data_IF_919648495455
#
_entry.id   IF_919648495455
#
_cell.length_a   1.000
_cell.length_b   1.000
_cell.length_c   1.000
_cell.angle_alpha   90.00
_cell.angle_beta   90.00
_cell.angle_gamma   90.00
#
_symmetry.space_group_name_H-M   'P 1'
#
loop_
_entity.id
_entity.type
_entity.pdbx_description
1 polymer ?
#
# COMPACT_ATOMS: atom_id res chain seq x y z
N UNK A 1 -42.98 3.41 57.24
CA UNK A 1 -42.41 2.61 56.37
C UNK A 1 -42.97 1.67 55.38
N UNK A 2 -42.97 2.36 53.83
CA UNK A 2 -43.66 1.55 53.00
C UNK A 2 -43.13 0.26 52.85
N UNK A 3 -43.94 -0.51 52.65
CA UNK A 3 -44.19 -2.29 52.42
C UNK A 3 -44.01 -2.61 51.47
N UNK A 4 -43.58 -3.55 50.56
CA UNK A 4 -43.24 -3.79 49.82
C UNK A 4 -44.60 -3.94 48.87
N UNK A 5 -44.50 -3.07 47.15
CA UNK A 5 -45.86 -3.58 46.26
C UNK A 5 -46.36 -4.96 46.06
N UNK A 6 -47.09 -5.67 46.41
CA UNK A 6 -47.26 -7.10 45.79
C UNK A 6 -48.65 -7.30 44.98
N UNK A 7 -48.78 -8.16 44.19
CA UNK A 7 -49.71 -8.25 43.36
C UNK A 7 -49.78 -6.96 42.67
N UNK A 8 -49.30 -6.01 42.21
CA UNK A 8 -49.35 -4.97 41.88
C UNK A 8 -48.76 -5.26 39.95
N UNK A 9 -49.37 -4.65 39.16
CA UNK A 9 -49.17 -4.95 38.14
C UNK A 9 -47.47 -4.22 37.47
N UNK A 10 -46.97 -4.61 36.74
CA UNK A 10 -45.61 -3.91 35.95
C UNK A 10 -45.78 -4.33 34.76
N UNK A 11 -45.46 -3.17 33.84
CA UNK A 11 -45.75 -3.34 32.64
C UNK A 11 -44.06 -3.23 32.43
N UNK A 12 -43.60 -3.64 31.30
CA UNK A 12 -41.88 -4.04 31.77
C UNK A 12 -42.03 -4.02 29.39
N UNK A 13 -41.14 -2.96 29.22
CA UNK A 13 -40.99 -2.72 27.62
C UNK A 13 -39.82 -2.80 27.20
N UNK A 14 -39.10 -3.59 26.27
CA UNK A 14 -37.93 -3.53 25.89
C UNK A 14 -37.54 -4.22 24.44
N UNK A 15 -36.62 -3.19 23.84
CA UNK A 15 -36.39 -3.84 22.40
C UNK A 15 -35.73 -5.16 22.59
N UNK A 16 -36.24 -5.56 21.13
CA UNK A 16 -35.17 -7.55 21.09
C UNK A 16 -34.97 -7.34 19.44
N UNK A 17 -33.62 -6.72 19.45
CA UNK A 17 -33.60 -6.62 17.87
C UNK A 17 -34.45 -5.58 17.51
N UNK A 18 -35.31 -5.95 16.07
CA UNK A 18 -36.05 -4.63 15.37
C UNK A 18 -37.18 -5.02 15.94
N UNK A 19 -37.94 -5.46 16.97
CA UNK A 19 -38.93 -5.56 17.47
C UNK A 19 -39.24 -5.08 19.07
N UNK A 20 -39.91 -4.60 19.57
CA UNK A 20 -40.84 -4.13 20.70
C UNK A 20 -41.07 -5.62 21.68
N UNK A 21 -40.97 -5.73 22.46
CA UNK A 21 -41.69 -6.86 23.78
C UNK A 21 -42.27 -6.10 24.55
N UNK A 22 -43.61 -6.31 24.88
CA UNK A 22 -44.14 -6.28 26.12
C UNK A 22 -44.51 -7.21 27.54
N UNK A 23 -43.94 -7.68 28.45
CA UNK A 23 -44.80 -8.28 29.16
C UNK A 23 -45.51 -7.33 30.57
N UNK A 24 -46.56 -8.30 31.10
CA UNK A 24 -47.45 -7.61 32.27
C UNK A 24 -46.96 -8.38 33.15
N UNK A 25 -46.35 -8.55 34.27
CA UNK A 25 -46.05 -8.97 35.36
C UNK A 25 -46.72 -8.57 36.22
N UNK A 26 -46.70 -9.67 37.38
CA UNK A 26 -47.14 -9.28 39.03
C UNK A 26 -45.95 -9.26 39.84
N UNK A 27 -46.26 -8.42 40.77
CA UNK A 27 -45.11 -8.43 41.83
C UNK A 27 -45.10 -9.31 42.86
N UNK A 28 -44.23 -10.07 43.41
CA UNK A 28 -44.65 -10.93 44.11
C UNK A 28 -44.70 -10.95 45.26
N UNK A 29 -44.58 -11.66 46.52
CA UNK A 29 -44.67 -11.66 48.31
C UNK A 29 -43.61 -10.60 48.32
N UNK A 30 -42.34 -10.07 47.85
CA UNK A 30 -41.27 -9.12 48.28
C UNK A 30 -41.33 -8.16 47.15
N UNK A 31 -42.41 -8.02 46.08
CA UNK A 31 -42.33 -6.47 45.42
C UNK A 31 -41.38 -6.97 44.67
N UNK A 32 -41.14 -8.02 43.97
CA UNK A 32 -40.09 -8.30 43.16
C UNK A 32 -40.75 -8.94 42.03
N UNK A 33 -40.93 -8.23 40.03
CA UNK A 33 -40.63 -8.85 39.06
C UNK A 33 -39.50 -9.94 38.46
N UNK A 34 -39.58 -10.60 37.49
CA UNK A 34 -39.15 -11.53 36.84
C UNK A 34 -39.29 -11.82 35.74
N UNK A 35 -38.31 -10.85 34.56
CA UNK A 35 -38.73 -10.95 33.32
C UNK A 35 -38.48 -11.95 32.39
N UNK A 36 -38.96 -12.40 31.13
CA UNK A 36 -38.10 -13.66 30.33
C UNK A 36 -36.50 -12.84 30.18
N UNK A 37 -36.13 -14.14 29.45
CA UNK A 37 -34.58 -13.77 29.12
C UNK A 37 -34.84 -12.53 28.12
N UNK A 38 -33.90 -11.52 28.37
CA UNK A 38 -33.82 -10.35 26.76
C UNK A 38 -32.41 -11.18 26.36
N UNK A 39 -32.30 -11.29 25.03
CA UNK A 39 -31.80 -11.77 24.37
C UNK A 39 -31.60 -10.65 22.88
N UNK A 40 -30.53 -10.54 22.10
CA UNK A 40 -29.85 -9.93 21.04
C UNK A 40 -28.53 -10.33 20.54
N UNK A 41 -28.56 -10.34 19.24
CA UNK A 41 -27.62 -10.29 18.68
C UNK A 41 -26.53 -9.37 18.58
N UNK A 42 -26.82 -8.25 18.75
CA UNK A 42 -26.40 -6.78 19.11
C UNK A 42 -25.63 -6.87 20.45
N UNK A 43 -24.05 -5.95 20.42
CA UNK A 43 -23.32 -5.95 20.93
C UNK A 43 -23.86 -4.39 21.53
N UNK A 44 -24.37 -4.36 21.99
CA UNK A 44 -25.02 -2.41 23.00
C UNK A 44 -26.27 -3.00 23.47
N UNK A 45 -25.79 -1.66 24.82
CA UNK A 45 -27.19 -2.20 25.90
C UNK A 45 -28.37 -2.34 24.85
N UNK A 46 -29.49 -2.56 25.87
CA UNK A 46 -31.08 -2.81 25.46
C UNK A 46 -31.69 -2.34 26.82
N UNK A 47 -31.96 -0.92 26.49
CA UNK A 47 -32.80 0.04 27.57
C UNK A 47 -34.65 -1.16 27.61
N UNK A 48 -34.84 -1.22 29.08
CA UNK A 48 -35.80 -1.66 29.70
C UNK A 48 -36.59 -0.76 30.28
N UNK A 49 -37.83 -0.64 30.00
CA UNK A 49 -38.75 0.09 30.14
C UNK A 49 -39.74 0.00 31.39
N UNK A 50 -39.69 -0.07 32.55
CA UNK A 50 -40.61 -0.42 33.79
C UNK A 50 -41.36 0.64 34.15
N UNK A 51 -42.83 0.20 34.24
CA UNK A 51 -44.10 1.05 34.61
C UNK A 51 -44.73 0.30 35.72
N UNK A 52 -45.08 1.15 36.92
CA UNK A 52 -46.02 0.74 37.99
C UNK A 52 -46.91 1.88 38.22
N UNK A 53 -48.30 1.34 37.53
CA UNK A 53 -49.22 2.54 37.65
C UNK A 53 -48.72 3.91 36.23
N UNK A 54 -48.52 4.54 37.18
CA UNK A 54 -48.01 6.23 36.18
C UNK A 54 -46.73 6.52 36.35
N UNK A 55 -45.92 5.77 37.13
CA UNK A 55 -44.17 5.91 37.42
C UNK A 55 -43.69 4.88 36.23
N UNK A 56 -42.99 5.38 35.56
CA UNK A 56 -41.67 4.17 34.72
C UNK A 56 -40.44 4.85 35.05
N UNK A 57 -39.93 3.80 35.02
CA UNK A 57 -38.49 3.91 35.66
C UNK A 57 -37.68 3.15 34.06
N UNK A 58 -36.43 3.00 33.99
CA UNK A 58 -35.81 2.61 32.59
C UNK A 58 -34.18 2.02 33.21
N UNK A 59 -33.89 0.83 32.75
CA UNK A 59 -32.66 -0.15 33.41
C UNK A 59 -32.01 0.10 32.02
N UNK A 60 -30.90 -0.03 32.11
CA UNK A 60 -29.85 -0.34 31.08
C UNK A 60 -29.10 -1.58 31.20
N UNK A 61 -29.79 -2.60 30.16
CA UNK A 61 -29.31 -4.11 30.62
C UNK A 61 -27.72 -4.03 29.66
N UNK A 62 -26.36 -4.31 30.02
CA UNK A 62 -25.24 -4.34 28.92
C UNK A 62 -25.65 -5.74 28.22
N UNK A 63 -25.38 -5.32 26.96
CA UNK A 63 -25.00 -6.49 26.35
C UNK A 63 -23.23 -6.91 25.20
N UNK A 64 -22.39 -7.21 25.02
CA UNK A 64 -21.13 -7.16 24.97
C UNK A 64 -21.11 -8.10 23.85
N UNK A 65 -19.76 -8.02 22.77
CA UNK A 65 -19.80 -9.22 21.78
C UNK A 65 -19.22 -10.80 22.24
N UNK A 66 -19.21 -11.13 21.84
CA UNK A 66 -18.94 -12.70 22.05
C UNK A 66 -17.79 -13.09 21.40
N UNK A 67 -16.80 -13.48 22.54
CA UNK A 67 -15.31 -12.99 22.29
C UNK A 67 -14.83 -14.66 22.06
N UNK A 68 -15.32 -15.44 22.42
CA UNK A 68 -16.01 -16.93 22.10
C UNK A 68 -16.03 -17.23 20.49
N UNK A 69 -16.81 -16.89 19.87
CA UNK A 69 -16.88 -16.45 18.19
C UNK A 69 -16.25 -15.96 17.51
N UNK A 70 -15.47 -15.11 18.51
CA UNK A 70 -13.96 -13.40 17.68
C UNK A 70 -13.73 -14.24 16.31
N UNK A 71 -13.57 -13.42 15.49
CA UNK A 71 -12.54 -14.00 14.19
C UNK A 71 -12.43 -12.31 13.45
N UNK A 72 -11.46 -12.67 12.59
CA UNK A 72 -10.76 -11.52 11.89
C UNK A 72 -11.60 -11.16 10.73
N UNK A 73 -12.14 -10.24 10.54
CA UNK A 73 -13.01 -9.60 9.56
C UNK A 73 -12.48 -9.78 8.03
N UNK A 74 -13.26 -10.76 7.00
CA UNK A 74 -12.99 -10.27 5.74
C UNK A 74 -12.54 -8.98 4.92
N UNK A 75 -13.24 -8.09 5.54
CA UNK A 75 -13.33 -6.73 4.99
C UNK A 75 -12.16 -6.11 5.79
N UNK A 76 -11.47 -6.12 4.66
CA UNK A 76 -10.17 -5.29 4.62
C UNK A 76 -10.09 -3.68 4.53
N UNK A 77 -9.52 -2.80 5.18
CA UNK A 77 -9.68 -1.44 4.71
C UNK A 77 -8.17 -0.54 4.75
N UNK A 78 -7.57 -0.93 3.22
CA UNK A 78 -6.49 -0.21 2.70
C UNK A 78 -5.93 1.49 2.80
N UNK A 79 -5.89 1.74 3.66
CA UNK A 79 -5.58 3.29 3.92
C UNK A 79 -4.39 4.20 2.97
N UNK A 80 -3.02 3.30 3.11
CA UNK A 80 -2.13 3.40 1.88
C UNK A 80 -1.24 2.48 1.47
N UNK A 81 -1.20 2.98 0.03
CA UNK A 81 -0.59 1.53 -0.81
C UNK A 81 0.17 2.13 -1.67
N UNK A 82 0.71 1.71 -2.55
CA UNK A 82 2.26 2.27 -3.54
C UNK A 82 2.94 3.11 -2.79
N UNK A 83 3.49 2.64 -1.78
CA UNK A 83 4.66 3.66 -1.05
C UNK A 83 6.11 3.67 -1.81
N UNK A 84 6.91 4.52 -1.92
CA UNK A 84 8.27 4.14 -2.14
C UNK A 84 8.77 3.00 -1.38
N UNK A 85 9.57 1.68 -1.70
CA UNK A 85 10.52 1.34 -0.92
C UNK A 85 11.48 1.78 -0.36
N UNK A 86 11.65 2.86 0.05
CA UNK A 86 12.91 3.52 0.81
C UNK A 86 12.96 3.31 2.43
N UNK A 87 12.35 2.51 3.23
CA UNK A 87 12.45 2.42 4.55
C UNK A 87 11.64 3.24 5.39
N UNK A 88 10.92 4.23 4.42
CA UNK A 88 10.65 5.69 5.12
C UNK A 88 8.91 6.10 5.53
N UNK A 89 9.19 6.15 3.87
CA UNK A 89 7.36 6.05 3.45
C UNK A 89 6.70 4.69 4.23
N UNK A 90 5.78 4.64 4.93
CA UNK A 90 4.32 3.81 5.37
C UNK A 90 3.33 3.54 4.84
N UNK A 91 3.18 2.17 4.40
CA UNK A 91 1.85 1.68 3.87
C UNK A 91 1.19 1.58 5.33
N UNK A 92 -0.45 2.10 5.20
CA UNK A 92 -1.49 1.32 6.14
C UNK A 92 -2.52 0.70 5.74
N UNK A 93 -2.94 -0.05 6.79
CA UNK A 93 -4.13 -0.63 6.44
C UNK A 93 -4.65 -1.32 7.70
N UNK A 94 -5.95 -1.33 7.82
CA UNK A 94 -7.24 -1.77 8.67
C UNK A 94 -7.55 -2.87 8.96
N UNK A 95 -7.32 -3.64 9.79
CA UNK A 95 -8.26 -5.18 10.20
C UNK A 95 -9.41 -4.56 11.12
N UNK A 96 -10.18 -5.79 11.40
CA UNK A 96 -11.41 -5.81 12.05
C UNK A 96 -11.83 -6.94 13.00
N UNK A 97 -11.91 -7.01 14.26
CA UNK A 97 -12.50 -8.40 15.06
C UNK A 97 -13.75 -8.13 15.47
N UNK A 98 -14.58 -9.17 14.83
CA UNK A 98 -16.05 -9.54 14.74
C UNK A 98 -16.49 -11.01 15.23
N UNK A 99 -17.29 -10.67 16.43
CA UNK A 99 -17.84 -12.07 16.63
C UNK A 99 -18.70 -12.54 15.44
N UNK A 100 -19.22 -13.83 15.60
CA UNK A 100 -20.34 -14.43 14.45
C UNK A 100 -21.24 -13.99 14.08
N UNK A 101 -22.06 -12.46 14.86
CA UNK A 101 -22.71 -11.83 14.48
C UNK A 101 -22.45 -10.59 13.68
N UNK A 102 -21.08 -10.34 13.51
CA UNK A 102 -20.64 -9.25 13.46
C UNK A 102 -20.26 -7.68 14.05
N UNK A 103 -20.59 -8.09 15.41
CA UNK A 103 -20.22 -7.25 16.19
C UNK A 103 -18.46 -6.86 16.95
N UNK A 104 -18.10 -5.68 16.38
CA UNK A 104 -16.88 -5.32 16.59
C UNK A 104 -16.02 -5.61 17.97
N UNK A 105 -15.51 -6.21 18.32
CA UNK A 105 -14.89 -6.66 19.53
C UNK A 105 -13.35 -5.74 20.30
N UNK A 106 -14.07 -4.98 21.34
CA UNK A 106 -12.82 -4.22 21.69
C UNK A 106 -12.16 -4.68 22.55
N UNK A 107 -10.44 -4.03 22.76
CA UNK A 107 -9.30 -4.94 23.82
C UNK A 107 -9.38 -6.67 23.44
N UNK A 108 -9.30 -6.41 22.31
CA UNK A 108 -9.30 -8.16 22.00
C UNK A 108 -7.78 -8.84 21.72
N UNK A 109 -7.61 -9.81 21.57
CA UNK A 109 -5.84 -10.04 20.91
C UNK A 109 -5.57 -10.34 20.10
N UNK A 110 -4.84 -9.77 19.11
CA UNK A 110 -4.14 -9.64 17.48
C UNK A 110 -2.95 -9.72 17.35
N UNK A 111 -2.71 -10.60 16.34
CA UNK A 111 -1.21 -10.69 15.99
C UNK A 111 -1.29 -9.91 14.49
N UNK A 112 0.02 -9.44 14.15
CA UNK A 112 -0.01 -8.93 12.41
C UNK A 112 1.45 -9.66 12.03
N UNK A 113 1.45 -9.83 11.06
CA UNK A 113 3.13 -10.38 10.38
C UNK A 113 3.21 -9.75 8.55
N UNK A 114 3.97 -9.32 8.33
CA UNK A 114 4.37 -8.83 7.38
C UNK A 114 5.68 -10.03 6.19
N UNK A 115 5.22 -9.58 5.07
CA UNK A 115 5.99 -10.31 4.42
C UNK A 115 6.62 -9.43 3.08
N UNK A 116 7.87 -10.05 2.54
CA UNK A 116 8.37 -8.97 2.01
C UNK A 116 9.60 -8.47 2.46
N UNK A 117 10.15 -9.02 3.52
CA UNK A 117 11.09 -8.09 4.75
C UNK A 117 10.34 -7.08 5.15
N UNK A 118 9.23 -6.95 4.82
CA UNK A 118 8.63 -5.21 5.46
C UNK A 118 8.83 -5.55 7.03
N UNK A 119 8.81 -4.25 7.85
CA UNK A 119 9.17 -4.00 8.91
C UNK A 119 8.04 -3.28 8.94
N UNK A 120 7.12 -3.70 10.36
CA UNK A 120 6.57 -3.68 10.87
C UNK A 120 6.40 -2.55 11.71
N UNK A 121 6.13 -1.18 11.36
CA UNK A 121 6.56 -0.26 12.05
C UNK A 121 5.39 0.10 13.37
N UNK A 122 3.70 0.04 13.26
CA UNK A 122 3.28 -0.03 14.31
C UNK A 122 2.14 -1.48 14.05
N UNK A 123 2.10 -2.28 15.29
CA UNK A 123 1.68 -3.03 15.38
C UNK A 123 0.49 -3.30 16.66
N UNK A 124 -0.26 -2.70 16.92
CA UNK A 124 -1.23 -3.07 18.33
C UNK A 124 -1.69 -4.93 18.56
N UNK A 125 -1.16 -4.78 20.00
CA UNK A 125 -1.48 -6.47 20.23
C UNK A 125 -3.03 -6.61 20.82
N UNK A 126 -4.06 -5.02 20.56
CA UNK A 126 -5.31 -5.59 20.74
C UNK A 126 -5.87 -4.47 20.05
N UNK A 127 -7.40 -5.06 19.40
CA UNK A 127 -8.15 -3.74 18.79
C UNK A 127 -8.41 -2.79 19.86
N UNK A 128 -9.15 -1.67 18.87
CA UNK A 128 -9.38 -0.28 19.49
C UNK A 128 -11.31 -0.70 19.83
N UNK A 129 -11.76 0.26 20.62
CA UNK A 129 -13.66 0.72 20.88
C UNK A 129 -14.11 0.25 19.42
N UNK A 130 -13.26 0.26 18.34
CA UNK A 130 -13.95 -0.20 17.46
C UNK A 130 -13.99 -1.56 16.66
N UNK A 131 -13.21 -2.16 17.12
CA UNK A 131 -12.86 -3.56 16.97
C UNK A 131 -11.67 -3.69 15.98
N UNK A 132 -11.16 -2.37 15.89
CA UNK A 132 -10.12 -2.28 14.79
C UNK A 132 -8.27 -2.45 15.12
N UNK A 133 -7.68 -2.90 14.49
CA UNK A 133 -6.25 -2.53 14.80
C UNK A 133 -5.98 -1.80 13.51
N UNK A 134 -5.11 -0.65 13.58
CA UNK A 134 -4.71 0.10 12.34
C UNK A 134 -2.91 -0.91 12.49
N UNK A 135 -2.60 -1.15 11.44
CA UNK A 135 -1.11 -1.45 11.00
C UNK A 135 -0.17 -0.77 10.29
N UNK A 136 0.85 -0.41 10.44
CA UNK A 136 1.80 0.76 9.51
C UNK A 136 3.05 -0.20 9.48
N UNK A 137 3.41 -0.27 8.12
CA UNK A 137 4.80 -0.70 7.99
C UNK A 137 5.61 0.07 6.55
N UNK A 138 7.00 -0.82 6.90
CA UNK A 138 8.29 0.67 6.17
C UNK A 138 8.65 -1.08 5.44
N UNK A 139 9.21 -0.70 3.86
CA UNK A 139 10.02 -1.37 3.55
C UNK A 139 10.83 -1.15 2.57
N UNK A 140 12.05 -1.65 1.94
CA UNK A 140 13.37 -1.34 1.73
C UNK A 140 12.95 -2.57 0.08
N UNK A 141 12.70 -3.00 0.38
CA UNK A 141 12.47 -4.30 -0.71
C UNK A 141 10.89 -3.76 -1.84
N UNK A 142 10.99 -3.82 -2.99
CA UNK A 142 10.16 -3.35 -3.86
C UNK A 142 9.29 -4.34 -4.08
N UNK A 143 7.87 -3.91 -4.51
CA UNK A 143 6.76 -5.43 -4.47
C UNK A 143 6.14 -5.43 -3.73
N UNK A 144 4.85 -6.82 -4.49
CA UNK A 144 3.96 -6.92 -3.78
C UNK A 144 4.15 -7.40 -2.27
N UNK A 145 3.83 -6.84 -1.00
CA UNK A 145 4.00 -6.96 0.60
C UNK A 145 2.50 -7.63 1.20
N UNK A 146 2.79 -8.79 1.64
CA UNK A 146 1.29 -9.09 2.28
C UNK A 146 1.60 -9.01 4.20
N UNK A 147 0.27 -8.54 4.27
CA UNK A 147 -0.21 -8.11 5.78
C UNK A 147 -1.03 -9.30 5.85
N UNK A 148 -0.94 -9.90 7.30
CA UNK A 148 -1.86 -10.89 7.70
C UNK A 148 -1.63 -10.35 9.21
N UNK A 149 -3.29 -10.47 9.55
CA UNK A 149 -3.99 -10.40 10.90
C UNK A 149 -4.62 -11.58 11.23
N UNK A 150 -4.07 -12.34 12.69
CA UNK A 150 -4.63 -13.42 13.32
C UNK A 150 -5.17 -12.95 14.80
N UNK A 151 -6.39 -13.85 14.49
CA UNK A 151 -6.74 -13.72 15.68
C UNK A 151 -8.00 -14.79 16.01
N UNK A 152 -8.06 -15.42 17.37
CA UNK A 152 -8.67 -17.17 17.46
C UNK A 152 -9.02 -18.19 16.35
N UNK A 153 -6.95 -18.32 15.73
CA UNK A 153 -7.13 -18.85 14.41
C UNK A 153 -7.52 -18.64 13.28
N UNK A 154 -8.46 -17.51 13.12
CA UNK A 154 -8.77 -16.95 12.24
C UNK A 154 -7.73 -16.14 11.59
N UNK A 155 -7.69 -15.59 10.32
CA UNK A 155 -7.12 -14.45 9.50
C UNK A 155 -7.52 -13.70 8.03
N UNK A 156 -6.75 -12.95 7.83
CA UNK A 156 -7.43 -12.26 6.80
C UNK A 156 -5.61 -11.59 6.56
N UNK A 157 -5.77 -11.74 5.34
CA UNK A 157 -4.20 -10.89 4.51
C UNK A 157 -4.53 -9.70 3.42
N UNK A 158 -4.01 -8.77 3.90
CA UNK A 158 -4.04 -7.88 2.85
C UNK A 158 -2.76 -7.40 1.97
N UNK A 159 -2.98 -6.91 0.39
CA UNK A 159 -2.12 -7.05 -0.36
C UNK A 159 -2.07 -5.29 -0.76
N UNK A 160 -0.62 -5.44 -0.08
CA UNK A 160 0.28 -3.90 -0.66
C UNK A 160 1.77 -4.03 -1.05
N UNK A 161 1.68 -2.89 -2.22
CA UNK A 161 2.54 -2.94 -2.77
C UNK A 161 3.56 -1.44 -2.68
N UNK A 162 5.08 -1.88 -2.62
CA UNK A 162 5.96 -0.89 -2.40
C UNK A 162 6.49 -0.88 -3.69
N UNK A 163 7.04 0.42 -4.44
CA UNK A 163 7.35 0.93 -6.01
C UNK A 163 9.02 1.37 -5.80
N UNK A 164 9.73 0.31 -6.82
CA UNK A 164 11.15 0.71 -6.73
C UNK A 164 11.31 2.53 -6.62
N UNK A 165 12.40 2.72 -5.67
CA UNK A 165 12.99 4.03 -5.46
C UNK A 165 14.51 4.15 -6.84
N UNK A 166 14.00 4.88 -7.56
CA UNK A 166 14.86 5.73 -8.45
C UNK A 166 15.17 6.80 -8.18
N UNK A 167 16.84 7.16 -8.66
CA UNK A 167 17.85 8.15 -8.55
C UNK A 167 18.18 8.40 -9.91
N UNK A 168 17.69 9.80 -10.12
CA UNK A 168 18.58 10.02 -11.37
C UNK A 168 20.32 10.54 -11.10
N UNK A 169 21.07 9.56 -11.62
CA UNK A 169 22.81 9.88 -11.10
C UNK A 169 22.87 11.01 -12.19
N UNK A 170 22.90 10.80 -13.59
CA UNK A 170 22.74 11.54 -14.65
C UNK A 170 21.49 12.21 -15.14
N UNK A 171 21.00 13.71 -14.47
CA UNK A 171 20.03 14.14 -15.48
C UNK A 171 20.55 14.66 -17.09
N UNK A 172 21.64 14.65 -17.31
CA UNK A 172 21.96 15.51 -19.02
C UNK A 172 22.76 14.14 -19.21
N UNK A 173 22.92 13.32 -20.18
CA UNK A 173 23.49 12.46 -20.56
C UNK A 173 23.78 13.02 -21.97
N UNK A 174 25.42 13.02 -22.54
CA UNK A 174 25.85 13.35 -23.57
C UNK A 174 26.47 12.25 -23.84
N UNK A 175 26.52 12.26 -25.85
CA UNK A 175 27.08 11.05 -26.58
C UNK A 175 27.46 11.57 -27.40
N UNK A 176 28.53 11.16 -28.37
CA UNK A 176 28.95 11.76 -29.66
C UNK A 176 28.77 10.77 -30.91
N UNK A 177 28.24 10.75 -31.80
CA UNK A 177 27.52 9.98 -32.80
C UNK A 177 28.63 9.26 -33.40
N UNK A 178 28.80 8.63 -34.06
CA UNK A 178 29.78 7.21 -34.21
C UNK A 178 30.52 6.89 -33.48
N UNK A 179 30.80 7.07 -32.43
CA UNK A 179 31.86 7.11 -30.99
C UNK A 179 30.91 5.95 -30.18
N UNK A 180 31.22 4.80 -29.97
CA UNK A 180 30.49 4.08 -28.66
C UNK A 180 30.50 4.45 -27.54
N UNK A 181 29.93 4.50 -27.26
CA UNK A 181 28.84 4.84 -26.01
C UNK A 181 29.17 3.67 -24.60
N UNK A 182 30.24 3.36 -23.99
CA UNK A 182 30.75 2.61 -22.76
C UNK A 182 28.97 3.01 -21.84
N UNK A 183 28.35 2.42 -21.50
CA UNK A 183 27.50 2.56 -20.79
C UNK A 183 27.22 3.22 -19.44
N UNK A 184 26.47 4.71 -20.09
CA UNK A 184 25.67 5.54 -19.20
C UNK A 184 24.24 5.45 -18.20
N UNK A 185 25.33 5.59 -16.84
CA UNK A 185 23.96 5.12 -16.19
C UNK A 185 23.31 7.18 -15.69
N UNK A 186 22.12 7.26 -16.48
CA UNK A 186 21.35 8.41 -16.12
C UNK A 186 20.24 8.03 -15.00
N UNK A 187 20.19 6.86 -14.67
CA UNK A 187 19.06 6.35 -13.52
C UNK A 187 19.74 5.44 -12.58
N UNK A 188 19.51 5.12 -11.46
CA UNK A 188 19.76 3.67 -10.80
C UNK A 188 18.39 3.67 -9.83
N UNK A 189 18.45 1.99 -8.99
CA UNK A 189 17.56 1.95 -8.17
C UNK A 189 18.48 1.90 -7.02
N UNK A 190 18.22 2.49 -5.76
CA UNK A 190 18.25 2.74 -4.76
C UNK A 190 17.41 1.07 -3.73
N UNK A 191 16.02 0.97 -4.24
CA UNK A 191 15.81 -0.16 -3.28
C UNK A 191 16.14 -1.22 -3.93
N UNK A 192 15.79 -2.65 -3.18
CA UNK A 192 15.69 -4.16 -3.47
C UNK A 192 14.33 -4.42 -4.57
N UNK A 193 14.42 -5.74 -4.92
CA UNK A 193 13.35 -6.17 -5.67
C UNK A 193 13.27 -7.28 -5.11
N UNK A 194 11.58 -7.84 -5.06
CA UNK A 194 10.64 -8.91 -4.71
C UNK A 194 11.63 -9.65 -5.83
N UNK A 195 11.21 -9.47 -7.13
CA UNK A 195 11.80 -10.47 -8.05
C UNK A 195 12.95 -9.47 -8.69
N UNK A 196 12.73 -9.74 -10.00
CA UNK A 196 13.75 -9.02 -10.95
C UNK A 196 13.13 -7.71 -11.78
N UNK A 197 14.14 -6.79 -11.74
CA UNK A 197 14.10 -5.79 -11.99
C UNK A 197 13.42 -5.65 -13.84
N UNK A 198 12.40 -4.75 -13.72
CA UNK A 198 11.93 -4.73 -15.57
C UNK A 198 11.88 -3.27 -15.79
N UNK A 199 13.17 -3.11 -16.58
CA UNK A 199 13.27 -1.89 -17.36
C UNK A 199 12.61 -1.43 -18.83
N UNK A 200 12.07 -0.05 -18.33
CA UNK A 200 11.38 0.14 -20.19
C UNK A 200 11.89 1.91 -19.94
N UNK A 201 11.99 2.65 -21.59
CA UNK A 201 11.86 3.77 -21.84
C UNK A 201 11.25 4.50 -22.65
N UNK A 202 10.81 5.67 -22.95
CA UNK A 202 9.85 6.36 -23.60
C UNK A 202 10.71 8.28 -23.65
N UNK A 203 10.47 8.69 -24.87
CA UNK A 203 10.19 7.73 -25.91
C UNK A 203 11.32 6.59 -26.11
N UNK A 204 11.33 5.85 -27.69
CA UNK A 204 12.06 4.99 -27.47
C UNK A 204 13.61 5.72 -28.31
N UNK A 205 14.90 4.93 -27.73
CA UNK A 205 16.09 5.29 -27.54
C UNK A 205 16.22 5.50 -29.37
N UNK A 206 17.13 6.43 -29.89
CA UNK A 206 17.43 6.51 -30.87
C UNK A 206 18.46 5.23 -31.67
N UNK A 207 18.26 4.71 -32.82
CA UNK A 207 18.74 3.52 -33.15
C UNK A 207 20.28 2.99 -32.47
N UNK A 208 20.40 1.77 -32.36
CA UNK A 208 21.32 1.47 -32.04
C UNK A 208 22.28 1.81 -30.60
N UNK A 209 21.42 2.47 -30.25
CA UNK A 209 21.50 3.04 -28.34
C UNK A 209 20.91 1.69 -27.63
N UNK A 210 20.88 1.18 -26.10
CA UNK A 210 20.35 0.04 -25.79
C UNK A 210 20.07 0.45 -24.61
N UNK A 211 19.29 0.16 -23.64
CA UNK A 211 18.95 0.09 -21.95
C UNK A 211 19.00 -1.06 -21.39
N UNK A 212 19.69 -1.48 -20.70
CA UNK A 212 20.20 -2.40 -20.03
C UNK A 212 19.09 -2.78 -18.97
N UNK A 213 19.39 -4.32 -18.86
CA UNK A 213 18.13 -4.33 -17.51
C UNK A 213 18.88 -4.09 -15.92
N UNK A 214 19.87 -3.62 -16.14
CA UNK A 214 20.62 -2.25 -14.78
C UNK A 214 20.20 -0.93 -14.67
N UNK A 215 19.39 -0.45 -16.16
CA UNK A 215 19.24 0.89 -15.88
C UNK A 215 20.52 1.45 -16.55
N UNK A 216 21.10 1.26 -17.55
CA UNK A 216 23.05 1.76 -18.16
C UNK A 216 22.55 1.73 -19.86
N UNK A 217 22.34 2.87 -20.23
CA UNK A 217 22.69 3.27 -22.11
C UNK A 217 23.60 3.11 -22.70
N UNK A 218 23.74 2.23 -23.77
CA UNK A 218 25.15 2.04 -24.15
C UNK A 218 24.64 1.66 -25.98
N UNK A 219 25.66 1.48 -26.93
CA UNK A 219 25.69 1.36 -28.33
C UNK A 219 26.15 2.23 -28.96
N UNK A 220 26.04 2.49 -30.07
CA UNK A 220 27.15 3.72 -30.98
C UNK A 220 25.54 4.28 -32.17
N UNK A 221 25.49 5.27 -31.77
CA UNK A 221 24.59 5.98 -32.94
C UNK A 221 25.42 6.43 -34.10
N UNK A 222 24.58 6.50 -35.55
CA UNK A 222 24.90 6.45 -36.37
C UNK A 222 24.60 7.54 -37.26
N UNK A 223 24.13 8.93 -36.73
CA UNK A 223 23.00 10.09 -37.17
C UNK A 223 24.76 10.30 -37.27
N UNK A 224 25.03 11.90 -38.43
CA UNK A 224 25.69 12.79 -38.82
C UNK A 224 25.62 13.86 -38.45
N UNK A 225 23.76 14.42 -38.07
CA UNK A 225 23.90 15.63 -37.49
C UNK A 225 23.94 15.59 -35.92
N UNK A 226 23.89 14.42 -35.49
CA UNK A 226 23.69 14.48 -34.01
C UNK A 226 22.54 14.32 -33.71
N UNK A 227 21.30 14.06 -32.14
CA UNK A 227 20.03 14.69 -32.02
C UNK A 227 20.21 16.06 -30.81
N UNK A 228 19.51 16.19 -31.15
CA UNK A 228 18.72 17.52 -30.14
C UNK A 228 19.07 16.69 -28.64
N UNK A 229 18.65 18.15 -27.83
CA UNK A 229 18.46 17.36 -26.37
C UNK A 229 16.83 17.02 -26.37
N UNK A 230 16.44 15.75 -25.79
CA UNK A 230 15.72 14.78 -26.03
C UNK A 230 15.35 14.54 -24.58
N UNK A 231 14.36 14.78 -23.94
CA UNK A 231 14.11 13.53 -22.69
C UNK A 231 13.31 12.73 -22.76
N UNK A 232 13.69 11.99 -21.68
CA UNK A 232 13.40 10.43 -22.08
C UNK A 232 13.02 10.27 -20.52
N UNK A 233 11.82 9.63 -20.37
CA UNK A 233 11.15 8.94 -19.10
C UNK A 233 11.75 7.01 -19.02
N UNK A 234 12.34 6.92 -17.94
CA UNK A 234 12.68 5.64 -17.66
C UNK A 234 11.54 5.15 -16.74
N UNK A 235 10.96 4.07 -16.98
CA UNK A 235 10.08 3.19 -15.98
C UNK A 235 10.79 1.88 -15.18
N UNK A 236 10.70 1.59 -14.13
CA UNK A 236 10.97 0.26 -13.25
C UNK A 236 9.68 -0.11 -12.73
N UNK A 237 9.48 -1.52 -12.79
CA UNK A 237 8.50 -2.36 -11.94
C UNK A 237 9.17 -3.38 -11.88
N UNK A 238 9.09 -4.24 -10.83
CA UNK A 238 8.87 -5.92 -10.24
C UNK A 238 8.47 -6.54 -11.23
N UNK A 239 9.18 -7.56 -11.58
CA UNK A 239 8.45 -8.34 -12.43
C UNK A 239 7.61 -9.29 -11.90
N UNK A 240 6.93 -9.94 -10.37
CA UNK A 240 6.27 -10.12 -9.87
C UNK A 240 5.14 -9.15 -9.52
N UNK A 241 5.11 -7.47 -9.62
CA UNK A 241 4.62 -6.58 -9.41
C UNK A 241 3.54 -5.98 -10.66
N UNK A 242 2.53 -5.13 -10.67
CA UNK A 242 2.78 -4.54 -11.83
C UNK A 242 2.33 -3.26 -11.28
N UNK A 243 2.82 -2.59 -10.45
CA UNK A 243 3.63 -0.90 -10.51
C UNK A 243 4.97 -0.87 -10.85
N UNK A 244 4.73 0.61 -10.99
CA UNK A 244 6.03 1.21 -11.79
C UNK A 244 6.29 2.08 -11.10
N UNK A 245 7.83 2.44 -10.99
CA UNK A 245 8.70 3.86 -10.62
C UNK A 245 8.54 4.23 -11.87
N UNK A 246 9.11 5.63 -12.00
CA UNK A 246 9.56 6.39 -13.30
C UNK A 246 10.13 7.63 -12.68
N UNK A 247 11.03 7.93 -13.74
CA UNK A 247 11.90 9.24 -13.39
C UNK A 247 12.63 9.73 -14.73
N UNK A 248 12.47 11.16 -15.32
CA UNK A 248 13.01 11.16 -16.60
C UNK A 248 15.03 11.90 -16.60
N UNK A 249 15.41 11.61 -17.97
CA UNK A 249 16.89 12.34 -17.75
C UNK A 249 16.80 12.97 -19.04
N UNK A 250 17.73 14.26 -19.70
CA UNK A 250 17.76 14.54 -20.49
C UNK A 250 19.01 14.01 -21.70
N UNK A 251 18.69 13.69 -22.89
CA UNK A 251 19.74 12.67 -23.96
C UNK A 251 20.59 13.92 -24.95
N UNK A 252 21.52 14.01 -25.08
CA UNK A 252 22.00 14.92 -26.28
C UNK A 252 22.82 13.81 -26.98
N UNK A 253 22.77 13.74 -28.30
CA UNK A 253 23.97 13.08 -29.32
C UNK A 253 24.51 14.32 -29.84
N UNK A 254 25.63 14.50 -29.64
CA UNK A 254 27.11 15.62 -30.49
C UNK A 254 26.95 15.07 -31.72
N UNK A 255 27.03 15.66 -32.95
CA UNK A 255 27.79 15.07 -34.24
C UNK A 255 28.97 14.79 -34.36
N UNK A 256 29.15 13.63 -34.93
CA UNK A 256 30.36 13.21 -34.98
C UNK A 256 31.64 14.53 -35.18
N UNK A 257 32.65 14.12 -34.93
CA UNK A 257 33.75 15.30 -35.35
C UNK A 257 34.49 14.21 -36.75
N UNK A 258 34.79 15.24 -37.55
CA UNK A 258 35.10 15.42 -38.91
C UNK A 258 36.43 15.85 -38.92
N UNK A 259 37.00 14.94 -39.12
CA UNK A 259 38.64 15.72 -40.08
C UNK A 259 38.00 15.26 -41.75
N UNK A 260 38.35 16.66 -42.77
CA UNK A 260 38.94 16.62 -44.09
C UNK A 260 39.73 16.70 -44.37
N UNK A 261 41.22 15.56 -44.80
CA UNK A 261 42.24 15.86 -45.85
C UNK A 261 41.74 15.61 -46.85
N UNK A 262 42.33 17.31 -47.90
CA UNK A 262 42.32 17.16 -49.09
C UNK A 262 43.97 16.68 -49.69
N UNK A 263 44.07 15.85 -50.46
CA UNK A 263 45.18 15.31 -50.77
C UNK A 263 45.75 15.98 -52.13
N UNK A 264 46.62 16.51 -52.35
CA UNK A 264 47.40 17.43 -53.19
C UNK A 264 48.16 16.59 -54.43
N UNK A 265 47.52 16.54 -55.27
CA UNK A 265 47.97 15.45 -56.17
C UNK A 265 48.33 16.61 -57.45
N UNK A 266 50.09 17.07 -57.77
CA UNK A 266 51.02 17.76 -58.94
C UNK A 266 51.48 16.34 -59.67
N UNK A 267 50.97 16.31 -61.25
CA UNK A 267 51.78 15.33 -62.35
C UNK A 267 52.81 16.42 -62.64
N UNK A 268 53.88 16.29 -62.69
CA UNK A 268 54.94 16.80 -62.96
C UNK A 268 55.56 15.66 -64.40
N UNK A 269 56.39 16.52 -65.25
CA UNK A 269 56.74 15.66 -66.33
C UNK A 269 58.03 15.68 -66.36
N UNK A 270 59.17 14.72 -66.89
CA UNK A 270 59.80 13.78 -66.68
C UNK A 270 61.44 14.65 -66.18
N UNK A 271 61.21 16.36 -66.38
CA UNK A 271 62.93 17.06 -66.10
C UNK A 271 62.27 17.97 -65.23
N UNK A 272 61.18 18.01 -64.42
CA UNK A 272 60.36 18.81 -63.26
C UNK A 272 61.63 19.11 -62.50
N UNK A 273 61.74 19.94 -62.26
CA UNK A 273 63.02 20.07 -60.37
C UNK A 273 61.71 20.33 -59.58
N UNK A 274 61.70 19.47 -58.10
CA UNK A 274 61.00 19.78 -57.22
C UNK A 274 61.93 19.83 -56.00
N UNK A 275 61.38 21.17 -55.50
CA UNK A 275 62.14 21.44 -54.35
C UNK A 275 60.55 20.77 -53.15
N UNK A 276 61.16 19.63 -52.25
CA UNK A 276 60.63 19.42 -51.66
C UNK A 276 61.22 20.10 -49.78
N UNK A 277 60.76 20.51 -49.23
CA UNK A 277 61.36 21.08 -48.15
C UNK A 277 60.43 20.43 -47.18
N UNK A 278 61.33 19.21 -46.41
CA UNK A 278 60.72 18.72 -45.21
C UNK A 278 60.05 19.96 -44.11
#
# INVERSE_FOLDING_TARGET
MYGPLIGKEVLVRYAQGSEEKYEVLLTDSQGKIRTSPIKTTLASPVEVDIAVNTVVDAVSVPFGPDTGTARVSGTINILKNNQPANNQDQAEVIFTIVDAHNNPIPNFAVTATASNQATLDTVPSTTDASGQIRVSLKNNRSGITEVTATSNNTSSTAKLEFLPVLKVDNARVTVTAKSYTAGKNPVSVSSSFSGSPLWSIQPSLPPSLQLDNTGKISGTVQSEVGIPETNYTVFVRDSLGTQRASTSFSLVVNPPFVISQKLYRRVLSTDSQVNIQA
#
